data_IF_723969934930
#
_entry.id   IF_723969934930
#
_cell.length_a   1.000
_cell.length_b   1.000
_cell.length_c   1.000
_cell.angle_alpha   90.00
_cell.angle_beta   90.00
_cell.angle_gamma   90.00
#
_symmetry.space_group_name_H-M   'P 1'
#
loop_
_entity.id
_entity.type
_entity.pdbx_description
1 polymer ?
#
# COMPACT_ATOMS: atom_id res chain seq x y z
N UNK A 1 -21.96 1.11 -25.31
CA UNK A 1 -20.26 0.28 -25.17
C UNK A 1 -20.00 1.40 -23.53
N UNK A 2 -19.78 1.06 -22.53
CA UNK A 2 -19.91 1.89 -21.21
C UNK A 2 -18.27 2.01 -21.44
N UNK A 3 -17.58 3.17 -20.42
CA UNK A 3 -16.50 3.60 -20.59
C UNK A 3 -15.71 2.90 -19.94
N UNK A 4 -14.29 3.10 -20.76
CA UNK A 4 -13.52 1.82 -20.62
C UNK A 4 -12.48 2.11 -19.40
N UNK A 5 -12.92 1.81 -18.34
CA UNK A 5 -11.99 1.27 -17.14
C UNK A 5 -10.82 1.02 -17.36
N UNK A 6 -9.87 1.50 -16.62
CA UNK A 6 -8.63 0.46 -16.35
C UNK A 6 -9.26 -0.61 -15.23
N UNK A 7 -8.58 -1.56 -15.43
CA UNK A 7 -9.02 -3.18 -14.55
C UNK A 7 -7.49 -1.99 -13.17
N UNK A 8 -8.56 -2.83 -11.95
CA UNK A 8 -7.01 -2.49 -11.06
C UNK A 8 -5.78 -3.57 -11.15
N UNK A 9 -5.03 -3.43 -10.86
CA UNK A 9 -3.80 -4.14 -11.00
C UNK A 9 -3.08 -4.24 -9.50
N UNK A 10 -3.08 -5.49 -9.34
CA UNK A 10 -2.28 -5.98 -8.10
C UNK A 10 -0.89 -5.84 -8.37
N UNK A 11 0.38 -4.89 -8.16
CA UNK A 11 1.89 -5.57 -7.89
C UNK A 11 2.28 -6.21 -6.97
N UNK A 12 2.33 -7.69 -7.65
CA UNK A 12 2.85 -8.34 -6.64
C UNK A 12 4.56 -9.05 -7.00
N UNK A 13 5.43 -8.33 -6.31
CA UNK A 13 6.96 -8.76 -6.30
C UNK A 13 7.23 -9.95 -5.60
N UNK A 14 8.17 -10.90 -6.14
CA UNK A 14 8.65 -11.92 -5.37
C UNK A 14 9.01 -11.54 -3.93
N UNK A 15 7.92 -12.04 -2.72
CA UNK A 15 8.80 -12.15 -1.39
C UNK A 15 9.94 -12.81 -1.52
N UNK A 16 10.96 -12.23 -0.93
CA UNK A 16 12.25 -13.31 -0.49
C UNK A 16 11.84 -12.86 0.96
N UNK A 17 11.93 -13.81 2.16
CA UNK A 17 11.89 -13.85 3.48
C UNK A 17 13.16 -13.06 3.78
N UNK A 18 13.31 -11.59 4.11
CA UNK A 18 14.45 -10.99 4.53
C UNK A 18 13.83 -10.24 5.95
N UNK A 19 14.45 -9.37 6.21
CA UNK A 19 14.24 -8.44 7.25
C UNK A 19 12.54 -8.31 7.62
N UNK A 20 11.70 -8.57 8.99
CA UNK A 20 10.15 -8.63 8.94
C UNK A 20 10.62 -7.52 9.87
N UNK A 21 8.82 -7.02 10.56
CA UNK A 21 8.79 -6.49 11.27
C UNK A 21 7.97 -7.68 12.70
N UNK A 22 8.26 -6.90 13.96
CA UNK A 22 7.60 -7.73 15.09
C UNK A 22 6.17 -7.65 14.80
N UNK A 23 6.11 -8.85 15.43
CA UNK A 23 4.06 -9.16 15.07
C UNK A 23 3.40 -8.11 14.94
N UNK A 24 3.53 -7.65 16.18
CA UNK A 24 2.46 -6.69 16.89
C UNK A 24 2.35 -5.22 15.55
N UNK A 25 3.81 -5.11 14.96
CA UNK A 25 4.08 -3.89 14.25
C UNK A 25 3.88 -3.79 12.71
N UNK A 26 3.94 -5.29 12.58
CA UNK A 26 3.25 -6.47 11.16
C UNK A 26 2.05 -6.06 10.99
N UNK A 27 1.31 -6.38 12.25
CA UNK A 27 -0.53 -6.18 12.06
C UNK A 27 -0.81 -4.70 12.18
N UNK A 28 -0.36 -3.76 12.31
CA UNK A 28 -0.79 -2.63 12.35
C UNK A 28 -0.35 -2.14 11.67
N UNK A 29 0.90 -2.43 10.72
CA UNK A 29 0.80 -2.21 8.97
C UNK A 29 0.05 -3.37 8.11
N UNK A 30 -0.80 -3.70 8.19
CA UNK A 30 -1.08 -4.75 7.03
C UNK A 30 -0.23 -5.27 6.55
N UNK A 31 1.48 -5.57 6.95
CA UNK A 31 1.97 -6.55 6.17
C UNK A 31 3.42 -6.63 7.11
N UNK A 32 4.14 -8.10 7.18
CA UNK A 32 5.19 -8.08 8.30
C UNK A 32 6.43 -7.74 7.35
N UNK A 33 6.22 -7.45 5.74
CA UNK A 33 7.62 -6.62 5.15
C UNK A 33 7.66 -5.20 5.15
N UNK A 34 8.82 -4.35 5.84
CA UNK A 34 8.57 -3.29 5.17
C UNK A 34 8.95 -2.68 4.35
N UNK A 35 9.31 -2.93 2.94
CA UNK A 35 9.51 -3.00 1.55
C UNK A 35 7.25 -2.75 1.38
N UNK A 36 6.98 -3.31 1.20
CA UNK A 36 5.98 -3.33 1.04
C UNK A 36 4.65 -2.68 2.18
N UNK A 37 5.57 -1.99 2.80
CA UNK A 37 4.56 -1.01 3.75
C UNK A 37 4.71 0.92 2.82
N UNK A 38 3.61 1.00 2.46
CA UNK A 38 2.73 1.63 1.54
C UNK A 38 1.68 2.87 2.66
N UNK A 39 1.62 3.63 3.67
CA UNK A 39 0.60 4.36 3.83
C UNK A 39 -0.03 5.21 2.56
N UNK A 40 -1.38 5.40 2.78
CA UNK A 40 -1.79 6.60 1.60
C UNK A 40 -1.61 7.98 2.91
N UNK A 41 -1.04 8.98 1.56
CA UNK A 41 -0.64 10.00 2.06
C UNK A 41 -2.01 10.76 2.33
N UNK A 42 -2.21 11.41 3.30
CA UNK A 42 -3.65 12.40 3.35
C UNK A 42 -3.28 13.57 2.43
N UNK A 43 -3.97 13.18 1.49
CA UNK A 43 -4.24 14.69 0.65
C UNK A 43 -4.51 15.96 1.72
N UNK A 44 -3.77 17.38 1.55
CA UNK A 44 -4.28 18.30 2.45
C UNK A 44 -5.29 18.69 1.43
N UNK A 45 -6.65 18.61 1.67
CA UNK A 45 -7.66 19.54 1.13
C UNK A 45 -7.11 20.43 0.88
N UNK A 46 -7.24 20.88 -0.48
CA UNK A 46 -6.84 22.31 -0.85
C UNK A 46 -7.51 23.20 -0.38
N UNK A 47 -6.88 24.27 0.12
CA UNK A 47 -7.42 25.92 0.31
C UNK A 47 -8.40 26.21 -0.37
N UNK A 48 -9.64 26.02 -0.30
CA UNK A 48 -10.49 27.12 -1.14
C UNK A 48 -10.11 28.51 -0.63
N UNK A 49 -9.29 29.38 -1.71
CA UNK A 49 -9.77 30.66 -1.93
C UNK A 49 -10.49 31.21 -2.30
#
# INVERSE_FOLDING_TARGET
MGPEFRLATAYIPYQVLQKVYEPMKGLMRGTIFPELYRPYVKMKKGRED
#
